data_IF_366942346922
#
_entry.id   IF_366942346922
#
_cell.length_a   1.000
_cell.length_b   1.000
_cell.length_c   1.000
_cell.angle_alpha   90.00
_cell.angle_beta   90.00
_cell.angle_gamma   90.00
#
_symmetry.space_group_name_H-M   'P 1'
#
loop_
_entity.id
_entity.type
_entity.pdbx_description
1 polymer ?
#
# COMPACT_ATOMS: atom_id res chain seq x y z
N UNK A 1 -97.06 -0.91 63.56
CA UNK A 1 -96.63 0.01 63.16
C UNK A 1 -96.02 1.21 63.85
N UNK A 2 -94.33 2.04 63.65
CA UNK A 2 -93.88 1.99 64.31
C UNK A 2 -93.62 3.58 63.32
N UNK A 3 -94.49 4.07 63.71
CA UNK A 3 -94.60 5.56 62.80
C UNK A 3 -93.68 6.50 62.94
N UNK A 4 -92.45 6.71 61.78
CA UNK A 4 -90.76 7.13 62.28
C UNK A 4 -91.37 8.77 62.18
N UNK A 5 -90.49 9.35 63.15
CA UNK A 5 -91.24 11.07 63.31
C UNK A 5 -90.30 11.69 62.09
N UNK A 6 -90.99 12.48 61.53
CA UNK A 6 -90.11 13.25 60.01
C UNK A 6 -88.86 13.71 60.43
N UNK A 7 -88.36 13.94 61.35
CA UNK A 7 -86.84 14.48 62.36
C UNK A 7 -85.97 13.23 62.26
N UNK A 8 -86.79 12.13 62.14
CA UNK A 8 -85.45 10.81 61.92
C UNK A 8 -85.19 10.16 60.60
N UNK A 9 -86.32 10.52 59.83
CA UNK A 9 -85.94 10.94 58.26
C UNK A 9 -84.75 11.82 57.82
N UNK A 10 -85.12 13.11 58.50
CA UNK A 10 -84.17 14.29 57.83
C UNK A 10 -82.63 13.66 58.66
N UNK A 11 -82.11 13.07 59.72
CA UNK A 11 -81.21 12.71 60.32
C UNK A 11 -80.79 11.93 59.69
N UNK A 12 -81.09 10.82 59.15
CA UNK A 12 -80.52 9.63 58.01
C UNK A 12 -80.07 10.09 56.81
N UNK A 13 -81.09 11.29 56.29
CA UNK A 13 -80.53 11.45 55.16
C UNK A 13 -79.04 12.44 55.08
N UNK A 14 -79.24 13.25 56.23
CA UNK A 14 -77.67 14.12 56.36
C UNK A 14 -77.00 13.10 56.82
N UNK A 15 -76.97 12.30 57.20
CA UNK A 15 -75.79 11.24 57.92
C UNK A 15 -75.33 10.47 56.48
N UNK A 16 -76.27 10.07 55.72
CA UNK A 16 -75.97 9.90 54.52
C UNK A 16 -75.15 10.79 53.22
N UNK A 17 -76.11 12.02 53.54
CA UNK A 17 -75.18 12.80 52.71
C UNK A 17 -74.15 13.25 52.80
N UNK A 18 -73.93 13.09 54.46
CA UNK A 18 -71.91 13.46 54.83
C UNK A 18 -71.32 12.49 54.33
N UNK A 19 -71.69 10.92 54.25
CA UNK A 19 -71.13 10.18 54.12
C UNK A 19 -70.75 10.08 52.83
N UNK A 20 -71.50 10.36 51.90
CA UNK A 20 -71.23 10.35 50.16
C UNK A 20 -70.87 11.85 49.93
N UNK A 21 -70.57 13.31 50.93
CA UNK A 21 -69.67 13.95 50.29
C UNK A 21 -68.20 13.61 51.07
N UNK A 22 -68.30 12.96 51.93
CA UNK A 22 -66.35 12.62 52.36
C UNK A 22 -65.74 11.67 51.63
N UNK A 23 -66.83 10.31 51.19
CA UNK A 23 -66.42 8.90 49.83
C UNK A 23 -66.06 10.29 48.43
N UNK A 24 -67.17 11.28 48.13
CA UNK A 24 -66.87 12.00 47.17
C UNK A 24 -65.43 12.61 47.62
N UNK A 25 -65.51 13.61 48.19
CA UNK A 25 -63.58 14.37 48.55
C UNK A 25 -62.73 13.20 48.41
N UNK A 26 -62.76 11.68 48.81
CA UNK A 26 -61.90 10.99 49.08
C UNK A 26 -61.09 10.24 47.52
N UNK A 27 -62.83 10.51 47.08
CA UNK A 27 -62.33 9.47 45.82
C UNK A 27 -62.00 10.65 44.79
N UNK A 28 -61.72 12.08 44.64
CA UNK A 28 -61.65 13.31 44.12
C UNK A 28 -60.13 13.01 44.61
N UNK A 29 -59.82 13.17 45.70
CA UNK A 29 -58.46 13.15 46.10
C UNK A 29 -57.91 12.27 45.62
N UNK A 30 -58.31 10.46 45.62
CA UNK A 30 -57.04 9.48 44.97
C UNK A 30 -57.27 9.84 43.92
N UNK A 31 -57.99 10.15 42.64
CA UNK A 31 -57.76 10.69 41.70
C UNK A 31 -56.39 11.76 41.22
N UNK A 32 -56.72 12.57 41.85
CA UNK A 32 -55.56 13.46 41.93
C UNK A 32 -54.28 13.02 42.48
N UNK A 33 -54.37 12.32 43.32
CA UNK A 33 -52.70 11.59 43.77
C UNK A 33 -52.07 10.69 42.86
N UNK A 34 -53.50 9.89 42.00
CA UNK A 34 -52.98 9.21 40.79
C UNK A 34 -52.66 9.64 39.56
N UNK A 35 -53.30 10.67 39.36
CA UNK A 35 -52.63 11.54 38.50
C UNK A 35 -51.00 12.00 38.80
N UNK A 36 -51.24 12.62 39.47
CA UNK A 36 -49.84 12.84 39.89
C UNK A 36 -48.50 12.17 39.97
N UNK A 37 -49.05 11.06 40.24
CA UNK A 37 -48.16 9.47 40.46
C UNK A 37 -47.78 9.49 38.78
N UNK A 38 -49.00 8.92 38.49
CA UNK A 38 -48.44 9.03 36.92
C UNK A 38 -47.80 9.96 35.60
N UNK A 39 -47.80 10.97 36.29
CA UNK A 39 -47.25 12.38 35.87
C UNK A 39 -45.29 12.41 36.14
N UNK A 40 -45.30 11.96 37.51
CA UNK A 40 -44.17 12.31 37.86
C UNK A 40 -43.21 10.91 36.89
N UNK A 41 -44.13 9.12 36.98
CA UNK A 41 -43.67 8.48 36.79
C UNK A 41 -43.23 8.88 34.90
N UNK A 42 -44.08 9.54 34.27
CA UNK A 42 -43.81 10.14 33.05
C UNK A 42 -42.33 10.82 33.10
N UNK A 43 -42.55 11.46 33.85
CA UNK A 43 -40.99 12.40 34.47
C UNK A 43 -39.90 11.80 34.40
N UNK A 44 -39.88 10.82 35.49
CA UNK A 44 -39.27 10.13 36.11
C UNK A 44 -38.55 9.48 34.37
N UNK A 45 -39.08 8.61 33.18
CA UNK A 45 -38.91 7.88 32.48
C UNK A 45 -38.18 8.96 31.10
N UNK A 46 -38.80 9.94 31.00
CA UNK A 46 -38.69 11.24 30.46
C UNK A 46 -36.53 11.56 30.55
N UNK A 47 -36.64 11.72 31.77
CA UNK A 47 -35.22 11.94 32.45
C UNK A 47 -34.35 10.85 31.80
N UNK A 48 -34.86 9.39 32.36
CA UNK A 48 -33.43 8.42 32.14
C UNK A 48 -33.57 8.41 30.81
N UNK A 49 -34.28 8.60 29.63
CA UNK A 49 -34.44 8.64 28.40
C UNK A 49 -33.44 9.44 27.88
N UNK A 50 -34.09 10.73 28.55
CA UNK A 50 -32.81 11.76 28.05
C UNK A 50 -31.01 11.93 28.60
N UNK A 51 -31.06 10.86 29.98
CA UNK A 51 -29.77 10.60 30.14
C UNK A 51 -28.60 8.92 29.01
N UNK A 52 -29.98 8.82 29.13
CA UNK A 52 -28.99 7.41 27.97
C UNK A 52 -29.20 7.48 26.70
N UNK A 53 -30.03 8.84 26.35
CA UNK A 53 -29.64 9.91 25.15
C UNK A 53 -28.29 10.55 25.22
N UNK A 54 -28.09 10.63 26.26
CA UNK A 54 -26.51 11.93 26.58
C UNK A 54 -25.58 11.02 26.64
N UNK A 55 -25.72 9.63 27.26
CA UNK A 55 -24.97 8.80 27.09
C UNK A 55 -24.18 8.31 26.00
N UNK A 56 -25.29 8.23 24.74
CA UNK A 56 -25.61 7.70 23.43
C UNK A 56 -24.46 8.69 22.80
N UNK A 57 -24.64 9.94 23.22
CA UNK A 57 -24.11 10.78 21.92
C UNK A 57 -22.55 10.85 22.63
N UNK A 58 -22.22 10.59 23.65
CA UNK A 58 -21.01 10.38 24.19
C UNK A 58 -20.00 9.69 23.97
N UNK A 59 -20.61 8.26 23.70
CA UNK A 59 -19.99 7.25 22.82
C UNK A 59 -19.91 7.24 21.33
N UNK A 60 -20.90 8.18 20.61
CA UNK A 60 -20.72 8.73 19.30
C UNK A 60 -19.39 9.64 19.18
N UNK A 61 -19.08 10.63 19.80
CA UNK A 61 -18.47 11.45 20.18
C UNK A 61 -16.45 10.51 20.52
N UNK A 62 -16.53 9.95 20.82
CA UNK A 62 -15.63 9.19 21.11
C UNK A 62 -14.98 8.22 20.02
N UNK A 63 -16.01 7.54 19.37
CA UNK A 63 -16.19 6.54 18.28
C UNK A 63 -15.82 7.52 17.03
N UNK A 64 -16.23 8.84 16.58
CA UNK A 64 -15.40 9.47 15.83
C UNK A 64 -14.40 10.42 16.16
N UNK A 65 -13.64 10.40 17.23
CA UNK A 65 -12.28 10.58 17.60
C UNK A 65 -11.70 9.54 17.32
N UNK A 66 -12.06 7.91 17.80
CA UNK A 66 -11.32 7.13 16.85
C UNK A 66 -10.96 7.27 15.41
N UNK A 67 -12.46 7.07 15.39
CA UNK A 67 -12.08 7.49 13.96
C UNK A 67 -11.12 8.68 13.04
N UNK A 68 -11.25 9.78 13.36
CA UNK A 68 -9.98 10.37 13.12
C UNK A 68 -8.64 9.96 12.93
N UNK A 69 -8.11 9.08 14.48
CA UNK A 69 -7.34 8.62 14.48
C UNK A 69 -6.75 7.80 13.27
N UNK A 70 -7.80 6.64 13.07
CA UNK A 70 -7.41 5.88 11.82
C UNK A 70 -7.38 6.17 10.76
N UNK A 71 -8.12 7.35 10.69
CA UNK A 71 -8.04 8.08 9.19
C UNK A 71 -6.54 8.34 8.83
N UNK A 72 -6.17 9.51 10.10
CA UNK A 72 -4.45 10.00 10.13
C UNK A 72 -3.84 9.13 9.75
N UNK A 73 -4.10 7.92 10.78
CA UNK A 73 -2.89 7.14 10.89
C UNK A 73 -2.77 5.93 9.67
N UNK A 74 -4.30 5.64 9.10
CA UNK A 74 -3.66 5.34 7.87
C UNK A 74 -3.21 5.97 6.67
N UNK A 75 -3.27 7.68 6.69
CA UNK A 75 -2.60 8.26 5.55
C UNK A 75 -1.70 8.63 5.64
N UNK A 76 -1.28 8.46 6.41
CA UNK A 76 0.26 8.38 6.84
C UNK A 76 1.03 7.08 6.67
N UNK A 77 0.18 5.90 6.85
CA UNK A 77 0.64 4.62 6.78
C UNK A 77 1.08 4.73 4.88
N UNK A 78 -0.38 4.82 4.26
CA UNK A 78 -0.35 5.18 2.88
C UNK A 78 0.60 6.04 2.26
N UNK A 79 0.99 7.00 2.60
CA UNK A 79 2.24 8.53 2.04
C UNK A 79 3.41 7.51 2.23
N UNK A 80 3.82 7.13 3.65
CA UNK A 80 5.15 5.84 3.67
C UNK A 80 5.37 4.82 2.51
N UNK A 81 3.60 4.22 2.46
CA UNK A 81 4.05 2.75 1.52
C UNK A 81 3.98 3.54 -0.15
N UNK A 82 3.57 4.64 -0.37
CA UNK A 82 3.96 5.11 -1.61
C UNK A 82 5.23 5.83 -1.68
N UNK A 83 5.78 6.54 -0.68
CA UNK A 83 7.60 7.05 -0.85
C UNK A 83 7.85 5.50 -1.06
N UNK A 84 8.09 4.21 -0.20
CA UNK A 84 8.95 2.95 -0.30
C UNK A 84 8.68 2.68 -1.66
N UNK A 85 7.30 2.50 -2.31
CA UNK A 85 7.17 2.67 -3.57
C UNK A 85 7.95 3.15 -4.79
N UNK A 86 8.39 4.83 -4.83
CA UNK A 86 8.61 5.58 -5.54
C UNK A 86 10.08 5.05 -5.40
N UNK A 87 10.84 4.86 -4.32
CA UNK A 87 12.27 4.36 -3.95
C UNK A 87 12.60 3.09 -4.08
N UNK A 88 11.85 2.05 -4.32
CA UNK A 88 11.91 0.54 -4.69
C UNK A 88 11.54 1.00 -6.25
N UNK A 89 11.73 1.44 -6.65
CA UNK A 89 11.18 1.76 -8.79
C UNK A 89 12.61 2.62 -9.23
N UNK A 90 12.82 3.64 -8.31
CA UNK A 90 13.65 4.13 -8.61
C UNK A 90 15.07 3.30 -8.45
N UNK A 91 15.63 2.56 -7.12
CA UNK A 91 16.31 1.28 -6.79
C UNK A 91 16.65 0.12 -7.89
N UNK A 92 15.58 0.13 -8.65
CA UNK A 92 15.16 -1.07 -9.42
C UNK A 92 15.89 -0.73 -10.87
N UNK A 93 15.52 0.80 -11.02
CA UNK A 93 15.54 0.92 -12.11
C UNK A 93 17.06 1.42 -12.50
N UNK A 94 17.75 2.23 -11.14
CA UNK A 94 19.27 2.04 -11.07
C UNK A 94 19.90 0.59 -10.76
N UNK A 95 19.63 -0.77 -10.13
CA UNK A 95 20.00 -1.77 -10.79
C UNK A 95 20.02 -2.32 -11.97
N UNK A 96 19.12 -2.11 -12.60
CA UNK A 96 19.19 -2.38 -14.02
C UNK A 96 19.85 -2.19 -14.86
N UNK A 97 20.41 -0.45 -14.69
CA UNK A 97 21.55 0.49 -15.24
C UNK A 97 22.69 0.16 -14.60
N UNK A 98 22.64 -0.44 -13.55
CA UNK A 98 23.88 -1.04 -13.43
C UNK A 98 24.15 -2.45 -14.26
N UNK A 99 23.24 -3.13 -14.08
CA UNK A 99 22.90 -4.77 -14.43
C UNK A 99 23.49 -4.60 -15.88
N UNK A 100 23.00 -3.79 -17.33
CA UNK A 100 23.04 -3.56 -18.30
C UNK A 100 24.44 -3.11 -18.48
N UNK A 101 25.22 -2.52 -17.87
CA UNK A 101 26.28 -1.89 -17.96
C UNK A 101 27.25 -2.51 -17.77
N UNK A 102 27.27 -3.88 -16.29
CA UNK A 102 28.13 -4.42 -16.32
C UNK A 102 27.80 -5.79 -17.11
N UNK A 103 26.71 -5.86 -17.98
CA UNK A 103 26.78 -7.01 -18.96
C UNK A 103 28.01 -6.84 -20.04
N UNK A 104 27.70 -5.14 -20.46
CA UNK A 104 28.49 -4.70 -21.07
C UNK A 104 30.16 -5.18 -21.16
N UNK A 105 30.77 -4.85 -19.87
CA UNK A 105 31.87 -5.14 -19.44
C UNK A 105 32.27 -6.71 -19.25
N UNK A 106 31.16 -7.55 -18.81
CA UNK A 106 31.27 -8.94 -19.21
C UNK A 106 31.68 -8.72 -21.18
N UNK A 107 31.01 -8.84 -21.67
CA UNK A 107 31.16 -9.12 -22.81
C UNK A 107 32.35 -8.37 -23.26
N UNK A 108 33.51 -7.42 -23.07
CA UNK A 108 35.00 -6.76 -23.63
C UNK A 108 35.51 -7.97 -23.03
N UNK A 109 35.71 -8.52 -22.06
CA UNK A 109 36.31 -9.84 -21.05
C UNK A 109 35.76 -11.12 -22.15
N UNK A 110 34.92 -11.50 -22.54
CA UNK A 110 34.59 -12.47 -23.67
C UNK A 110 35.33 -11.94 -25.04
N UNK A 111 34.82 -10.98 -25.76
CA UNK A 111 35.73 -10.50 -26.16
C UNK A 111 37.01 -10.31 -26.86
N UNK A 112 38.06 -10.15 -25.35
CA UNK A 112 39.11 -9.67 -25.08
C UNK A 112 39.63 -11.08 -25.07
N UNK A 113 38.84 -12.73 -24.68
CA UNK A 113 39.53 -13.88 -24.25
C UNK A 113 39.26 -14.58 -25.53
N UNK A 114 38.41 -14.24 -26.34
CA UNK A 114 38.13 -14.65 -27.83
C UNK A 114 39.49 -14.47 -28.55
N UNK A 115 39.69 -12.83 -28.67
CA UNK A 115 40.76 -12.35 -29.96
C UNK A 115 42.40 -12.69 -29.18
N UNK A 116 42.10 -12.74 -27.86
CA UNK A 116 43.97 -13.06 -27.60
C UNK A 116 44.29 -15.00 -27.92
N UNK A 117 43.25 -15.80 -27.87
CA UNK A 117 42.95 -16.76 -28.50
C UNK A 117 43.46 -16.63 -30.01
N UNK A 118 42.85 -16.13 -30.73
CA UNK A 118 42.68 -16.05 -32.25
C UNK A 118 44.13 -15.43 -32.70
N UNK A 119 44.80 -14.62 -31.89
CA UNK A 119 46.25 -14.10 -31.86
C UNK A 119 47.44 -14.74 -31.62
N UNK A 120 47.09 -15.54 -31.03
CA UNK A 120 47.87 -16.89 -30.52
C UNK A 120 48.65 -17.50 -31.31
N UNK A 121 47.85 -18.03 -32.72
CA UNK A 121 48.55 -18.43 -33.91
C UNK A 121 48.35 -19.75 -34.11
N UNK A 122 47.68 -20.67 -33.60
CA UNK A 122 47.32 -21.90 -33.83
C UNK A 122 46.22 -22.40 -34.42
N UNK A 123 45.96 -22.47 -35.97
CA UNK A 123 44.74 -22.92 -36.99
C UNK A 123 44.16 -23.29 -36.54
N UNK A 124 44.69 -24.93 -35.85
CA UNK A 124 43.20 -25.76 -35.66
C UNK A 124 42.53 -25.33 -34.46
N UNK A 125 42.89 -24.13 -33.93
CA UNK A 125 41.85 -24.23 -32.95
C UNK A 125 40.71 -22.72 -33.39
N UNK A 126 41.01 -22.15 -34.16
CA UNK A 126 40.25 -20.99 -34.62
C UNK A 126 38.22 -21.63 -35.03
N UNK A 127 38.29 -23.00 -35.15
CA UNK A 127 37.16 -23.57 -35.42
C UNK A 127 36.58 -24.09 -34.21
N UNK A 128 37.32 -24.18 -33.02
CA UNK A 128 36.72 -23.92 -31.82
C UNK A 128 36.62 -22.91 -30.70
N UNK A 129 36.72 -21.95 -31.34
CA UNK A 129 36.43 -20.71 -31.08
C UNK A 129 35.09 -20.16 -31.09
N UNK A 130 34.34 -20.77 -31.72
CA UNK A 130 32.79 -20.92 -31.99
C UNK A 130 31.73 -21.72 -32.40
N UNK A 131 30.73 -21.65 -31.61
CA UNK A 131 29.69 -22.96 -31.24
C UNK A 131 30.14 -23.90 -33.06
N UNK A 132 29.51 -25.38 -32.50
CA UNK A 132 29.71 -26.36 -33.72
C UNK A 132 28.82 -26.13 -34.65
N UNK A 133 28.62 -26.06 -35.56
CA UNK A 133 28.12 -25.57 -36.72
C UNK A 133 27.80 -23.98 -37.41
N UNK A 134 28.65 -23.30 -36.84
CA UNK A 134 28.94 -21.77 -37.14
C UNK A 134 30.03 -21.91 -38.22
N UNK A 135 29.92 -21.24 -39.38
CA UNK A 135 30.82 -21.11 -40.23
C UNK A 135 32.03 -20.26 -39.36
N UNK A 136 33.31 -20.09 -40.05
CA UNK A 136 34.28 -19.24 -39.47
C UNK A 136 34.33 -17.88 -39.36
N UNK A 137 33.70 -17.88 -41.05
CA UNK A 137 33.70 -16.28 -41.42
C UNK A 137 32.69 -15.63 -40.46
N UNK A 138 31.45 -16.41 -40.41
CA UNK A 138 30.26 -15.94 -39.90
C UNK A 138 30.25 -15.72 -38.26
N UNK A 139 31.21 -16.14 -37.44
CA UNK A 139 31.45 -16.14 -36.13
C UNK A 139 32.37 -15.40 -35.88
N UNK A 140 33.46 -15.11 -37.38
CA UNK A 140 34.59 -14.14 -37.32
C UNK A 140 33.82 -12.74 -37.52
N UNK A 141 32.69 -12.49 -38.27
CA UNK A 141 32.14 -11.19 -38.61
C UNK A 141 31.32 -10.94 -37.17
N UNK A 142 30.42 -11.96 -36.23
CA UNK A 142 29.50 -11.47 -35.17
C UNK A 142 30.61 -11.14 -34.26
N UNK A 143 31.94 -11.68 -33.96
CA UNK A 143 32.98 -11.39 -33.39
C UNK A 143 33.31 -9.77 -33.64
N UNK A 144 33.56 -9.38 -34.83
CA UNK A 144 34.08 -8.02 -34.75
C UNK A 144 32.83 -7.31 -34.70
N UNK A 145 31.70 -7.48 -35.67
CA UNK A 145 30.34 -6.79 -35.10
C UNK A 145 29.97 -6.64 -34.06
N UNK A 146 30.33 -7.25 -32.42
CA UNK A 146 30.18 -7.23 -31.23
C UNK A 146 31.45 -6.42 -30.42
N UNK A 147 32.38 -6.39 -31.09
CA UNK A 147 33.69 -5.81 -31.00
C UNK A 147 33.44 -3.97 -31.44
N UNK A 148 32.62 -3.87 -32.31
CA UNK A 148 32.70 -2.05 -33.09
C UNK A 148 31.70 -1.96 -31.75
N UNK A 149 30.48 -2.24 -31.76
CA UNK A 149 29.39 -2.02 -30.44
C UNK A 149 29.79 -1.63 -29.70
N UNK A 150 30.30 -2.24 -28.79
CA UNK A 150 31.00 -2.28 -27.22
C UNK A 150 32.06 -0.94 -27.58
N UNK A 151 32.91 -0.75 -28.62
CA UNK A 151 33.85 0.38 -28.66
C UNK A 151 32.73 1.65 -28.77
N UNK A 152 31.56 1.54 -29.36
CA UNK A 152 30.64 2.94 -29.74
C UNK A 152 30.09 2.74 -28.35
N UNK A 153 29.72 1.84 -27.48
CA UNK A 153 28.87 2.14 -26.47
C UNK A 153 30.38 2.95 -25.27
N UNK A 154 31.45 2.30 -25.48
CA UNK A 154 32.53 3.03 -24.80
C UNK A 154 33.07 4.40 -24.86
N UNK A 155 32.77 4.59 -26.28
CA UNK A 155 33.14 5.94 -26.95
C UNK A 155 31.85 7.08 -26.57
N UNK A 156 30.85 6.57 -26.31
CA UNK A 156 29.78 7.67 -25.90
C UNK A 156 29.68 7.57 -24.18
N UNK A 157 30.23 6.59 -23.80
CA UNK A 157 30.12 6.70 -22.36
C UNK A 157 31.59 6.59 -21.67
N UNK A 158 32.45 8.28 -22.13
CA UNK A 158 33.44 8.20 -21.18
C UNK A 158 33.86 8.54 -20.21
N UNK A 159 33.01 8.40 -19.45
CA UNK A 159 32.44 9.47 -17.79
C UNK A 159 32.80 8.05 -16.82
N UNK A 160 32.95 6.98 -17.60
CA UNK A 160 33.31 5.83 -17.20
C UNK A 160 35.14 5.53 -16.61
N UNK A 161 35.53 5.03 -15.44
CA UNK A 161 36.71 5.71 -15.06
C UNK A 161 37.72 4.29 -15.49
N UNK A 162 36.92 3.35 -16.28
CA UNK A 162 37.57 2.19 -16.92
C UNK A 162 37.35 2.44 -18.46
N UNK A 163 36.65 3.19 -19.09
CA UNK A 163 36.35 3.47 -20.62
C UNK A 163 37.97 3.83 -21.05
N UNK A 164 38.29 4.55 -20.97
CA UNK A 164 40.13 4.74 -21.27
C UNK A 164 40.78 3.82 -21.31
N UNK A 165 40.86 2.94 -20.12
CA UNK A 165 41.50 1.73 -20.61
C UNK A 165 41.08 0.60 -21.66
N UNK A 166 40.02 0.23 -20.99
CA UNK A 166 38.79 -0.59 -21.64
C UNK A 166 39.26 -0.01 -23.52
N UNK A 167 39.00 1.23 -24.07
CA UNK A 167 39.20 1.23 -25.62
C UNK A 167 40.60 1.29 -25.58
N UNK A 168 41.56 1.50 -24.99
CA UNK A 168 43.15 1.08 -25.22
C UNK A 168 43.31 -0.20 -25.79
N UNK A 169 42.81 -0.69 -24.92
CA UNK A 169 43.02 -2.30 -24.57
C UNK A 169 42.03 -2.83 -26.30
N UNK A 170 40.48 -2.53 -26.42
CA UNK A 170 40.21 -2.81 -27.61
C UNK A 170 40.97 -2.56 -29.35
N UNK A 171 41.20 -0.99 -28.98
CA UNK A 171 42.20 -0.79 -29.76
C UNK A 171 43.43 -1.55 -30.44
N UNK A 172 43.91 -2.13 -29.31
CA UNK A 172 45.32 -3.12 -29.58
C UNK A 172 44.55 -4.50 -30.07
N UNK A 173 43.57 -4.86 -29.38
CA UNK A 173 43.16 -6.35 -29.57
C UNK A 173 42.47 -6.31 -31.03
N UNK A 174 42.18 -5.06 -31.76
CA UNK A 174 41.17 -4.50 -33.28
C UNK A 174 42.85 -4.91 -34.08
N UNK A 175 44.26 -3.92 -33.63
CA UNK A 175 45.33 -3.84 -34.40
C UNK A 175 45.98 -5.48 -34.50
N UNK A 176 45.39 -6.21 -33.52
CA UNK A 176 46.23 -7.43 -33.60
C UNK A 176 45.44 -8.51 -34.34
N UNK A 177 44.38 -8.44 -34.48
CA UNK A 177 43.10 -9.57 -34.95
C UNK A 177 42.96 -9.13 -36.60
N UNK A 178 43.57 -7.38 -37.27
CA UNK A 178 43.58 -7.30 -38.39
C UNK A 178 44.92 -7.93 -38.77
N UNK A 179 45.70 -8.20 -37.99
CA UNK A 179 47.35 -8.70 -38.19
C UNK A 179 46.67 -10.50 -38.03
N UNK A 180 46.20 -10.88 -38.00
CA UNK A 180 45.85 -12.08 -37.23
C UNK A 180 45.21 -12.95 -38.95
N UNK A 181 43.90 -11.85 -39.12
CA UNK A 181 43.49 -12.32 -40.76
C UNK A 181 43.98 -12.17 -41.87
N UNK A 182 45.19 -10.98 -41.73
CA UNK A 182 45.46 -10.77 -42.78
C UNK A 182 47.25 -11.63 -43.16
N UNK A 183 47.68 -12.25 -41.70
CA UNK A 183 48.39 -13.55 -41.78
C UNK A 183 47.81 -14.85 -42.52
N UNK A 184 46.00 -15.05 -41.92
CA UNK A 184 46.17 -16.01 -42.71
C UNK A 184 44.94 -16.14 -43.63
N UNK A 185 44.82 -14.56 -44.55
CA UNK A 185 44.83 -14.98 -45.35
C UNK A 185 45.60 -14.71 -46.81
N UNK A 186 46.85 -14.71 -46.08
CA UNK A 186 48.25 -14.56 -46.58
C UNK A 186 48.92 -16.21 -46.75
N UNK A 187 48.31 -17.11 -45.84
CA UNK A 187 49.06 -18.40 -45.93
C UNK A 187 47.82 -19.05 -46.97
N UNK A 188 46.69 -19.08 -47.20
CA UNK A 188 46.08 -19.54 -48.13
C UNK A 188 45.98 -18.63 -50.01
#
# INVERSE_FOLDING_TARGET
ENVATPRDVYGKFYEIYAHLETQQESKEDSAVRERWKWAMDIRDACDNINDSLRDSVALLDEVDSEREQVVEKTTQLHKRCETMMRDHNSLEATAESISSKLAVFEDVNKITRQMSLLSSGTTDDVSKLFPPGVDVAEGLQDLFQRLDTVTAFMEEHYDYQMASACLSQMSHLRSRACFAVRSHLMRL
#
